data_IF_410284675279
#
_entry.id   IF_410284675279
#
_cell.length_a   1.000
_cell.length_b   1.000
_cell.length_c   1.000
_cell.angle_alpha   90.00
_cell.angle_beta   90.00
_cell.angle_gamma   90.00
#
_symmetry.space_group_name_H-M   'P 1'
#
loop_
_entity.id
_entity.type
_entity.pdbx_description
1 polymer ?
#
# COMPACT_ATOMS: atom_id res chain seq x y z
N UNK A 1 58.91 -11.82 16.42
CA UNK A 1 57.78 -12.35 16.73
C UNK A 1 57.43 -11.05 17.39
N UNK A 2 57.85 -10.20 17.33
CA UNK A 2 57.48 -8.98 18.59
C UNK A 2 56.61 -7.88 17.90
N UNK A 3 56.43 -7.11 16.65
CA UNK A 3 56.00 -6.23 16.07
C UNK A 3 54.55 -5.98 15.76
N UNK A 4 53.98 -7.71 15.95
CA UNK A 4 52.84 -7.53 14.85
C UNK A 4 52.00 -7.31 15.56
N UNK A 5 51.58 -7.32 16.88
CA UNK A 5 50.79 -7.39 18.29
C UNK A 5 50.67 -6.20 18.54
N UNK A 6 51.48 -5.04 18.55
CA UNK A 6 50.87 -3.79 18.28
C UNK A 6 50.28 -3.00 17.65
N UNK A 7 50.25 -3.47 16.29
CA UNK A 7 49.36 -3.07 15.11
C UNK A 7 47.77 -3.66 15.18
N UNK A 8 47.41 -4.28 16.08
CA UNK A 8 46.22 -4.98 16.23
C UNK A 8 45.55 -4.38 17.21
N UNK A 9 46.18 -3.87 18.37
CA UNK A 9 45.74 -3.05 19.32
C UNK A 9 44.92 -1.97 18.79
N UNK A 10 46.06 -1.32 18.05
CA UNK A 10 45.57 0.23 17.96
C UNK A 10 44.51 0.60 17.04
N UNK A 11 44.23 -0.66 16.08
CA UNK A 11 42.88 0.01 15.24
C UNK A 11 41.30 -0.80 15.82
N UNK A 12 41.50 -0.94 17.17
CA UNK A 12 40.19 -1.37 17.69
C UNK A 12 39.80 -0.16 18.73
N UNK A 13 40.56 1.16 18.72
CA UNK A 13 39.96 2.49 19.70
C UNK A 13 39.91 3.81 18.57
N UNK A 14 39.39 3.43 17.26
CA UNK A 14 38.70 4.72 16.37
C UNK A 14 37.70 4.47 16.08
N UNK A 15 36.57 3.93 16.48
CA UNK A 15 35.10 4.11 15.69
C UNK A 15 33.79 4.22 16.65
N UNK A 16 34.44 4.97 17.79
CA UNK A 16 33.20 5.46 18.69
C UNK A 16 32.89 6.97 17.97
N UNK A 17 32.29 6.91 16.72
CA UNK A 17 31.73 7.83 16.11
C UNK A 17 30.73 8.08 14.72
N UNK A 18 29.94 6.43 14.44
CA UNK A 18 28.48 6.20 13.84
C UNK A 18 27.23 5.99 14.93
N UNK A 19 27.12 7.01 14.97
CA UNK A 19 24.88 7.31 15.59
C UNK A 19 24.28 6.07 15.88
N UNK A 20 24.37 5.55 17.21
CA UNK A 20 23.37 4.87 17.33
C UNK A 20 22.79 3.82 16.19
N UNK A 21 22.76 2.78 15.67
CA UNK A 21 21.59 2.47 14.95
C UNK A 21 20.57 2.90 15.07
N UNK A 22 19.62 3.95 14.94
CA UNK A 22 18.24 4.38 14.26
C UNK A 22 17.37 3.04 15.77
N UNK A 23 16.88 2.70 16.23
CA UNK A 23 16.09 2.00 16.94
C UNK A 23 15.21 1.66 16.24
N UNK A 24 14.96 0.34 15.83
CA UNK A 24 13.84 -0.35 14.68
C UNK A 24 12.75 0.05 14.90
N UNK A 25 11.57 0.43 15.08
CA UNK A 25 10.02 0.55 15.37
C UNK A 25 9.54 -0.44 15.75
N UNK A 26 9.23 -0.54 16.57
CA UNK A 26 9.03 -2.28 17.55
C UNK A 26 7.88 -2.87 16.53
N UNK A 27 6.71 -1.78 15.85
CA UNK A 27 5.90 -2.14 14.87
C UNK A 27 6.79 -3.34 13.99
N UNK A 28 7.84 -2.53 13.24
CA UNK A 28 8.55 -3.47 11.65
C UNK A 28 8.70 -4.72 12.36
N UNK A 29 9.21 -4.81 13.81
CA UNK A 29 9.87 -6.28 14.29
C UNK A 29 8.28 -7.45 14.26
N UNK A 30 7.21 -6.86 14.41
CA UNK A 30 5.66 -7.07 14.88
C UNK A 30 5.54 -7.99 13.12
N UNK A 31 5.79 -6.72 12.13
CA UNK A 31 5.72 -6.97 10.64
C UNK A 31 6.44 -8.06 10.26
N UNK A 32 7.53 -8.35 10.61
CA UNK A 32 8.49 -9.54 10.22
C UNK A 32 8.32 -10.61 10.74
N UNK A 33 7.42 -10.65 12.24
CA UNK A 33 6.86 -11.91 12.62
C UNK A 33 6.17 -12.44 11.55
N UNK A 34 4.79 -11.14 11.59
CA UNK A 34 3.72 -11.67 10.77
C UNK A 34 3.98 -12.31 9.16
N UNK A 35 4.91 -12.04 8.26
CA UNK A 35 5.45 -12.63 7.46
C UNK A 35 6.08 -13.90 7.51
N UNK A 36 7.17 -14.11 8.73
CA UNK A 36 8.03 -15.21 9.07
C UNK A 36 6.40 -16.58 9.20
N UNK A 37 5.63 -16.13 9.64
CA UNK A 37 4.72 -17.30 10.39
C UNK A 37 3.94 -17.24 9.20
N UNK A 38 3.52 -16.68 8.13
CA UNK A 38 3.13 -16.50 7.18
C UNK A 38 3.69 -17.31 5.77
N UNK A 39 5.14 -17.43 5.82
CA UNK A 39 6.14 -17.81 5.11
C UNK A 39 6.02 -19.55 5.47
N UNK A 40 6.28 -19.77 6.79
CA UNK A 40 6.40 -20.95 7.55
C UNK A 40 5.37 -21.80 7.16
N UNK A 41 4.16 -21.40 7.64
CA UNK A 41 2.88 -21.56 7.14
C UNK A 41 2.70 -22.73 6.07
N UNK A 42 2.68 -21.51 4.51
CA UNK A 42 2.58 -21.75 3.17
C UNK A 42 3.61 -22.67 2.88
N UNK A 43 4.85 -22.77 3.16
CA UNK A 43 5.98 -23.37 3.03
C UNK A 43 5.73 -25.09 3.54
N UNK A 44 4.83 -24.93 4.90
CA UNK A 44 4.32 -26.10 5.03
C UNK A 44 3.11 -26.63 4.47
N UNK A 45 2.52 -26.25 3.38
CA UNK A 45 0.89 -26.41 2.59
C UNK A 45 0.14 -26.29 2.77
N UNK A 46 0.13 -24.92 4.33
CA UNK A 46 -1.08 -24.18 4.86
C UNK A 46 -1.71 -23.40 3.83
N UNK A 47 -2.49 -23.48 3.72
CA UNK A 47 -3.57 -22.28 2.77
C UNK A 47 -3.69 -21.73 3.08
N UNK A 48 -3.75 -20.44 3.77
CA UNK A 48 -4.67 -19.51 4.79
C UNK A 48 -5.81 -18.76 3.84
N UNK A 49 -6.78 -18.95 4.96
CA UNK A 49 -7.98 -18.14 4.61
C UNK A 49 -8.00 -16.60 4.34
N UNK A 50 -8.68 -16.01 3.17
CA UNK A 50 -8.92 -14.15 2.92
C UNK A 50 -8.81 -13.59 4.37
N UNK A 51 -9.80 -14.35 5.71
CA UNK A 51 -9.58 -13.46 6.76
C UNK A 51 -8.22 -13.38 7.20
N UNK A 52 -7.09 -15.08 7.09
CA UNK A 52 -6.15 -15.08 7.76
C UNK A 52 -4.94 -13.90 7.00
N UNK A 53 -4.97 -14.07 6.07
CA UNK A 53 -4.52 -13.17 4.97
C UNK A 53 -4.64 -12.02 5.10
N UNK A 54 -5.80 -11.20 5.25
CA UNK A 54 -6.08 -10.10 6.11
C UNK A 54 -5.15 -9.84 7.11
N UNK A 55 -5.86 -10.22 8.37
CA UNK A 55 -5.47 -10.28 9.70
C UNK A 55 -3.26 -10.03 9.24
N UNK A 56 -3.23 -11.03 8.47
CA UNK A 56 -1.49 -10.93 8.34
C UNK A 56 -0.63 -9.89 7.52
N UNK A 57 -1.74 -9.49 6.78
CA UNK A 57 -1.45 -8.39 5.92
C UNK A 57 -1.85 -6.58 7.01
N UNK A 58 -2.92 -6.53 7.87
CA UNK A 58 -2.70 -5.38 8.58
C UNK A 58 -1.82 -5.17 9.66
N UNK A 59 -1.00 -6.68 10.48
CA UNK A 59 0.40 -6.51 10.74
C UNK A 59 1.59 -5.29 10.18
N UNK A 60 1.27 -5.88 8.75
CA UNK A 60 2.51 -4.84 7.73
C UNK A 60 1.66 -3.29 7.83
N UNK A 61 0.55 -2.78 7.48
CA UNK A 61 0.11 -1.90 7.75
C UNK A 61 1.05 -0.74 8.42
N UNK A 62 2.19 0.36 8.17
CA UNK A 62 2.76 1.40 8.73
C UNK A 62 1.44 1.97 9.61
N UNK A 63 2.12 2.27 10.94
CA UNK A 63 0.98 3.10 11.85
C UNK A 63 0.62 4.71 11.07
N UNK A 64 -0.56 4.72 11.26
CA UNK A 64 -0.97 5.63 10.76
C UNK A 64 -0.53 7.50 11.68
N UNK A 65 -0.82 8.50 10.94
CA UNK A 65 -0.90 9.88 11.93
C UNK A 65 -1.70 9.71 12.92
N UNK A 66 -2.86 8.97 13.16
CA UNK A 66 -3.79 9.44 14.36
C UNK A 66 -3.48 7.93 15.13
N UNK A 67 -2.87 6.64 14.73
CA UNK A 67 -2.13 6.21 15.59
C UNK A 67 -1.12 6.42 16.29
N UNK A 68 0.12 7.32 15.83
CA UNK A 68 0.89 7.87 16.51
C UNK A 68 0.62 8.76 17.19
N UNK A 69 -0.01 9.47 17.21
CA UNK A 69 -0.78 10.80 17.67
C UNK A 69 -1.65 10.05 19.36
N UNK A 70 -2.17 8.78 19.00
CA UNK A 70 -3.01 8.22 19.99
C UNK A 70 -2.14 7.87 21.06
N UNK A 71 -1.05 6.60 20.74
CA UNK A 71 0.32 6.36 21.20
C UNK A 71 0.88 7.68 21.68
N UNK A 72 1.05 8.61 21.00
CA UNK A 72 1.74 9.79 21.71
C UNK A 72 1.47 10.52 22.92
N UNK A 73 -0.15 10.39 22.87
CA UNK A 73 -0.98 11.32 24.18
C UNK A 73 -0.91 10.29 25.35
N UNK A 74 -0.95 8.36 24.89
CA UNK A 74 -0.82 7.99 26.19
C UNK A 74 0.76 8.11 26.74
N UNK A 75 1.71 8.31 25.56
CA UNK A 75 3.43 7.86 26.29
C UNK A 75 3.99 9.72 26.34
N UNK A 76 3.48 10.97 26.48
CA UNK A 76 3.68 11.93 26.55
C UNK A 76 4.49 12.65 26.15
N UNK A 77 4.42 12.77 24.33
CA UNK A 77 4.47 13.70 23.71
C UNK A 77 5.73 13.55 22.51
N UNK A 78 6.98 12.95 22.21
CA UNK A 78 8.48 13.68 22.20
C UNK A 78 8.56 12.82 20.79
N UNK A 79 8.47 11.46 20.44
CA UNK A 79 8.74 11.15 19.47
C UNK A 79 8.22 10.74 18.14
N UNK A 80 6.63 10.51 18.97
CA UNK A 80 6.22 10.42 17.37
C UNK A 80 5.16 11.47 16.96
N UNK A 81 5.67 12.59 17.24
CA UNK A 81 4.87 13.89 16.94
C UNK A 81 5.65 14.84 15.44
N UNK A 82 7.46 14.03 15.11
CA UNK A 82 8.05 14.26 14.65
C UNK A 82 7.88 13.55 13.22
N UNK A 83 7.42 11.81 13.71
CA UNK A 83 7.43 10.98 12.24
C UNK A 83 5.85 11.40 11.95
N UNK A 84 4.98 11.88 12.96
CA UNK A 84 3.18 12.39 12.45
C UNK A 84 4.06 13.49 11.02
N UNK A 85 4.72 14.21 11.87
CA UNK A 85 4.98 15.56 10.90
C UNK A 85 5.31 15.03 9.59
N UNK A 86 6.24 14.64 9.12
CA UNK A 86 6.88 13.63 8.29
C UNK A 86 5.91 13.07 7.35
N UNK A 87 5.06 12.54 7.55
CA UNK A 87 3.99 11.65 7.22
C UNK A 87 2.99 12.87 6.56
N UNK A 88 2.68 13.80 6.84
CA UNK A 88 1.81 14.66 6.63
C UNK A 88 2.13 15.83 5.82
N UNK A 89 3.02 16.22 5.50
CA UNK A 89 4.51 17.38 4.38
C UNK A 89 4.89 16.76 3.46
N UNK A 90 4.36 16.16 2.23
CA UNK A 90 4.99 15.52 1.16
C UNK A 90 4.26 15.82 0.03
N UNK A 91 4.78 16.11 -1.10
CA UNK A 91 4.37 16.98 -2.04
C UNK A 91 3.82 15.57 -3.49
N UNK A 92 3.93 14.24 -3.54
CA UNK A 92 3.41 13.37 -4.15
C UNK A 92 3.12 12.43 -3.83
N UNK A 93 1.72 12.60 -4.76
CA UNK A 93 0.41 11.40 -4.63
C UNK A 93 0.77 10.15 -4.81
N UNK A 94 2.23 9.73 -5.31
CA UNK A 94 2.95 9.03 -5.53
C UNK A 94 3.83 8.00 -4.27
N UNK A 95 4.58 8.78 -3.81
CA UNK A 95 4.80 8.18 -2.16
C UNK A 95 4.18 7.85 -1.31
N UNK A 96 3.07 8.33 -1.45
CA UNK A 96 2.02 7.74 -0.58
C UNK A 96 1.23 6.51 -0.84
N UNK A 97 1.49 5.58 -2.23
CA UNK A 97 1.21 4.26 -2.45
C UNK A 97 2.17 3.01 -1.38
N UNK A 98 3.29 3.72 -1.15
CA UNK A 98 4.14 3.13 -0.27
C UNK A 98 4.00 3.25 1.42
N UNK A 99 3.74 4.31 1.30
CA UNK A 99 3.33 4.82 3.18
C UNK A 99 2.20 3.99 3.13
N UNK A 100 1.28 3.38 2.73
CA UNK A 100 0.11 2.69 3.20
C UNK A 100 0.27 1.41 3.36
N UNK A 101 1.47 0.66 2.62
CA UNK A 101 1.67 -1.09 2.22
C UNK A 101 3.12 -0.80 2.08
N UNK A 102 4.29 -1.72 2.68
CA UNK A 102 5.80 -1.95 2.27
C UNK A 102 5.41 -2.86 0.96
N UNK A 103 6.56 -2.88 0.48
CA UNK A 103 6.21 -3.83 -0.85
C UNK A 103 6.41 -5.43 -0.55
N UNK A 104 6.56 -5.44 0.77
CA UNK A 104 6.25 -7.00 1.44
C UNK A 104 4.78 -7.55 1.30
N UNK A 105 4.24 -6.42 1.95
CA UNK A 105 2.94 -6.71 1.66
C UNK A 105 2.00 -7.06 0.57
N UNK A 106 2.37 -6.49 -0.53
CA UNK A 106 2.04 -6.53 -2.03
C UNK A 106 2.68 -8.19 -2.56
N UNK A 107 3.97 -8.45 -2.13
CA UNK A 107 4.25 -10.13 -2.42
C UNK A 107 3.44 -10.81 -2.14
N UNK A 108 3.48 -10.66 -0.42
CA UNK A 108 2.82 -11.66 0.16
C UNK A 108 1.40 -12.19 -0.60
N UNK A 109 0.69 -11.08 -0.91
CA UNK A 109 -1.00 -10.60 -1.99
C UNK A 109 -0.76 -11.63 -2.86
N UNK A 110 0.67 -11.05 -3.93
CA UNK A 110 0.81 -11.96 -5.02
C UNK A 110 1.19 -13.66 -4.94
N UNK A 111 2.00 -13.98 -4.14
CA UNK A 111 1.71 -15.44 -3.26
C UNK A 111 0.43 -16.12 -2.70
N UNK A 112 -0.01 -15.32 -2.46
CA UNK A 112 -1.22 -15.45 -2.34
C UNK A 112 -2.80 -15.71 -3.30
N UNK A 113 -2.46 -15.01 -4.09
CA UNK A 113 -2.79 -15.09 -5.67
C UNK A 113 -2.36 -16.72 -6.73
N UNK A 114 -0.77 -17.13 -6.34
CA UNK A 114 -0.60 -18.48 -6.69
C UNK A 114 -0.90 -18.90 -6.07
N UNK A 115 -1.33 -18.88 -4.55
CA UNK A 115 -2.10 -20.31 -4.21
C UNK A 115 -3.85 -20.02 -4.19
N UNK A 116 -3.87 -19.90 -4.82
CA UNK A 116 -5.16 -19.41 -5.50
C UNK A 116 -6.05 -18.63 -4.24
N UNK A 117 -5.86 -18.00 -2.75
CA UNK A 117 -6.59 -17.81 -2.09
C UNK A 117 -7.36 -16.07 -2.52
N UNK A 118 -6.39 -15.40 -3.21
CA UNK A 118 -7.42 -14.29 -3.50
C UNK A 118 -7.29 -14.21 -5.22
N UNK A 119 -8.59 -13.76 -6.11
CA UNK A 119 -8.13 -13.56 -7.77
C UNK A 119 -7.21 -12.71 -8.24
N UNK A 120 -6.46 -13.30 -9.45
CA UNK A 120 -5.39 -13.03 -9.88
C UNK A 120 -6.14 -11.62 -11.04
N UNK A 121 -5.08 -10.68 -11.22
CA UNK A 121 -5.40 -9.49 -12.15
C UNK A 121 -4.93 -9.85 -13.76
N UNK A 122 -6.00 -9.15 -14.28
CA UNK A 122 -5.75 -9.02 -16.01
C UNK A 122 -5.30 -7.81 -16.42
N UNK A 123 -4.55 -7.63 -16.77
CA UNK A 123 -4.19 -6.14 -17.63
C UNK A 123 -4.50 -5.77 -19.37
N UNK A 124 -5.16 -6.88 -19.71
CA UNK A 124 -5.69 -6.95 -21.24
C UNK A 124 -6.88 -6.90 -21.29
N UNK A 125 -7.93 -6.97 -20.63
CA UNK A 125 -9.11 -6.69 -20.53
C UNK A 125 -10.19 -6.14 -19.30
N UNK A 126 -10.93 -5.92 -19.78
CA UNK A 126 -11.83 -4.70 -18.25
C UNK A 126 -12.32 -5.91 -17.68
N UNK A 127 -12.26 -5.80 -16.43
CA UNK A 127 -12.58 -6.82 -15.07
C UNK A 127 -12.64 -6.32 -14.19
N UNK A 128 -14.06 -7.14 -13.65
CA UNK A 128 -14.75 -7.43 -12.58
C UNK A 128 -14.60 -8.44 -11.46
N UNK A 129 -13.75 -7.34 -10.38
CA UNK A 129 -13.09 -7.95 -8.90
C UNK A 129 -14.07 -8.11 -7.76
N UNK A 130 -14.62 -8.99 -7.67
CA UNK A 130 -15.64 -9.04 -6.16
C UNK A 130 -15.07 -9.26 -5.06
N UNK A 131 -14.94 -8.34 -4.17
CA UNK A 131 -14.13 -7.75 -3.03
C UNK A 131 -15.48 -8.00 -1.84
N UNK A 132 -16.59 -8.47 -2.60
CA UNK A 132 -17.66 -8.41 -1.08
C UNK A 132 -17.27 -9.26 0.16
N UNK A 133 -16.81 -10.54 -0.22
CA UNK A 133 -15.63 -11.05 0.43
C UNK A 133 -14.75 -10.80 1.53
N UNK A 134 -13.94 -9.74 0.89
CA UNK A 134 -12.95 -9.67 1.39
C UNK A 134 -12.93 -8.63 2.32
N UNK A 135 -11.86 -8.81 3.65
CA UNK A 135 -11.93 -7.93 5.06
C UNK A 135 -11.03 -6.97 4.40
N UNK A 136 -11.30 -5.93 5.19
CA UNK A 136 -10.41 -4.52 4.92
C UNK A 136 -9.11 -4.49 4.54
N UNK A 137 -8.15 -5.26 5.23
CA UNK A 137 -6.76 -5.15 4.76
C UNK A 137 -6.37 -5.70 3.41
N UNK A 138 -6.97 -6.91 3.43
CA UNK A 138 -6.73 -7.89 2.30
C UNK A 138 -7.27 -7.17 0.74
N UNK A 139 -8.35 -6.09 1.22
CA UNK A 139 -9.26 -5.35 -0.29
C UNK A 139 -8.69 -4.14 -0.63
N UNK A 140 -7.64 -3.61 0.34
CA UNK A 140 -6.75 -1.94 0.49
C UNK A 140 -5.68 -2.56 -0.58
N UNK A 141 -5.27 -3.72 0.04
CA UNK A 141 -3.62 -4.61 -0.65
C UNK A 141 -3.76 -5.12 -2.25
N UNK A 142 -4.93 -5.41 -2.29
CA UNK A 142 -5.52 -5.90 -3.84
C UNK A 142 -5.54 -4.57 -4.44
N UNK A 143 -5.80 -3.76 -4.07
CA UNK A 143 -6.25 -2.38 -5.34
C UNK A 143 -4.78 -1.47 -5.28
N UNK A 144 -3.86 -1.98 -4.14
CA UNK A 144 -2.24 -1.39 -4.06
C UNK A 144 -1.52 -2.50 -5.53
N UNK A 145 -1.58 -3.72 -5.21
CA UNK A 145 -1.17 -5.07 -6.05
C UNK A 145 -1.54 -4.41 -7.71
N UNK A 146 -2.83 -4.37 -7.55
CA UNK A 146 -3.40 -4.29 -8.79
C UNK A 146 -3.17 -2.86 -9.66
N UNK A 147 -2.44 -1.89 -9.06
CA UNK A 147 -1.80 -0.68 -9.50
C UNK A 147 -0.29 -1.09 -9.71
N UNK A 148 0.27 -1.04 -9.10
CA UNK A 148 1.03 -2.44 -9.35
C UNK A 148 1.68 -3.02 -10.38
N UNK A 149 0.89 -4.23 -10.26
CA UNK A 149 0.22 -5.17 -11.93
C UNK A 149 0.63 -4.04 -13.01
N UNK A 150 -0.64 -2.90 -12.76
CA UNK A 150 -0.36 -2.38 -14.42
C UNK A 150 0.47 -1.33 -14.26
N UNK A 151 1.34 -1.20 -13.67
CA UNK A 151 2.76 -0.31 -13.74
C UNK A 151 3.76 -1.25 -14.45
N UNK A 152 3.82 -1.99 -13.62
CA UNK A 152 4.68 -3.40 -14.63
C UNK A 152 4.27 -3.67 -15.69
N UNK A 153 2.71 -3.57 -16.37
CA UNK A 153 2.58 -3.76 -17.54
C UNK A 153 2.57 -2.87 -18.42
N UNK A 154 2.26 -1.29 -18.04
CA UNK A 154 3.00 0.05 -19.03
C UNK A 154 4.66 -0.13 -18.95
N UNK A 155 5.16 -0.37 -17.83
CA UNK A 155 6.55 -0.36 -17.91
C UNK A 155 6.92 -1.19 -19.29
N UNK A 156 6.58 -2.51 -19.47
CA UNK A 156 6.87 -3.67 -20.49
C UNK A 156 6.79 -3.02 -21.53
N UNK A 157 5.52 -2.15 -22.03
CA UNK A 157 5.42 -2.06 -23.15
C UNK A 157 5.39 -0.55 -23.44
N UNK A 158 6.13 0.30 -22.75
CA UNK A 158 6.67 1.96 -23.19
C UNK A 158 7.28 2.25 -24.35
N UNK A 159 7.89 1.49 -24.73
CA UNK A 159 8.45 1.29 -26.20
C UNK A 159 7.78 0.80 -27.46
N UNK A 160 6.34 0.96 -27.39
CA UNK A 160 5.64 -0.02 -28.25
C UNK A 160 4.66 0.69 -28.63
N UNK A 161 4.36 2.00 -27.66
CA UNK A 161 3.61 3.08 -28.39
C UNK A 161 2.63 3.71 -26.95
N UNK A 162 1.00 4.29 -27.21
CA UNK A 162 0.92 4.54 -26.09
C UNK A 162 -0.30 3.20 -25.71
N UNK A 163 0.01 2.87 -24.73
CA UNK A 163 -0.26 1.21 -24.07
C UNK A 163 -1.56 1.75 -23.40
N UNK A 164 -2.79 1.00 -23.79
CA UNK A 164 -4.26 0.92 -23.39
C UNK A 164 -4.65 0.27 -21.93
N UNK A 165 -4.47 0.69 -20.82
CA UNK A 165 -4.88 0.11 -19.95
C UNK A 165 -6.57 0.20 -20.08
N UNK A 166 -7.31 -1.44 -19.42
CA UNK A 166 -8.14 -1.28 -19.12
C UNK A 166 -9.18 -1.14 -18.17
N UNK A 167 -10.12 -0.88 -17.70
CA UNK A 167 -11.12 -0.36 -16.63
C UNK A 167 -11.76 -1.44 -15.61
N UNK A 168 -11.41 -1.44 -14.55
CA UNK A 168 -11.36 -2.01 -13.51
C UNK A 168 -12.47 -1.97 -12.44
N UNK A 169 -13.71 -2.60 -12.15
CA UNK A 169 -14.69 -2.21 -11.33
C UNK A 169 -14.75 -3.40 -10.36
N UNK A 170 -14.70 -2.87 -8.83
CA UNK A 170 -14.74 -3.86 -7.78
C UNK A 170 -15.93 -3.38 -7.00
N UNK A 171 -16.54 -4.87 -7.05
CA UNK A 171 -18.21 -4.90 -6.39
C UNK A 171 -17.92 -5.31 -4.84
N UNK A 172 -18.43 -3.79 -4.15
CA UNK A 172 -18.23 -3.64 -2.99
C UNK A 172 -19.43 -3.86 -1.80
N UNK A 173 -20.65 -3.53 -2.18
CA UNK A 173 -21.93 -3.96 -1.36
C UNK A 173 -22.61 -5.10 -2.72
N UNK A 174 -23.85 -6.15 -2.07
CA UNK A 174 -24.96 -6.72 -2.61
C UNK A 174 -25.55 -5.53 -3.67
N UNK A 175 -26.11 -6.44 -4.47
CA UNK A 175 -26.67 -5.57 -5.13
C UNK A 175 -28.14 -5.32 -4.98
N UNK A 176 -29.00 -3.93 -4.77
CA UNK A 176 -30.23 -3.98 -4.55
C UNK A 176 -31.49 -4.87 -4.68
N UNK A 177 -31.21 -5.77 -5.78
CA UNK A 177 -32.08 -7.02 -6.24
C UNK A 177 -31.83 -8.13 -5.19
N UNK A 178 -30.74 -8.40 -4.45
CA UNK A 178 -30.59 -9.23 -3.72
C UNK A 178 -30.97 -9.49 -2.22
N UNK A 179 -31.90 -8.05 -2.50
CA UNK A 179 -33.02 -8.34 -1.03
C UNK A 179 -34.17 -8.76 -0.93
N UNK A 180 -34.28 -9.77 -0.30
CA UNK A 180 -35.70 -10.31 -0.45
C UNK A 180 -37.26 -9.17 0.06
N UNK A 181 -38.45 -9.03 -0.69
CA UNK A 181 -39.26 -7.78 -0.53
C UNK A 181 -40.00 -8.37 0.83
N UNK A 182 -39.40 -8.08 1.47
CA UNK A 182 -40.31 -9.08 2.93
C UNK A 182 -40.64 -7.82 4.24
N UNK A 183 -41.78 -7.67 4.78
CA UNK A 183 -42.34 -6.39 5.44
C UNK A 183 -42.46 -7.09 6.92
N UNK A 184 -42.04 -8.25 7.23
CA UNK A 184 -42.04 -8.78 8.05
C UNK A 184 -40.51 -8.30 8.94
N UNK A 185 -40.56 -8.66 10.49
CA UNK A 185 -39.69 -7.89 11.39
C UNK A 185 -38.22 -9.29 10.98
N UNK A 186 -37.24 -8.72 11.32
CA UNK A 186 -35.81 -9.94 11.05
C UNK A 186 -35.36 -10.84 11.85
N UNK A 187 -35.84 -12.03 11.12
CA UNK A 187 -35.56 -13.32 11.10
C UNK A 187 -34.05 -13.05 11.68
N UNK A 188 -33.58 -13.97 12.62
CA UNK A 188 -32.52 -14.27 12.81
C UNK A 188 -31.10 -14.28 12.22
N UNK A 189 -31.30 -15.04 10.81
CA UNK A 189 -31.05 -14.70 9.93
C UNK A 189 -30.81 -13.74 9.02
N UNK A 190 -31.83 -12.74 9.54
CA UNK A 190 -31.58 -10.76 8.52
C UNK A 190 -30.69 -10.73 9.55
N UNK A 191 -30.00 -10.83 10.71
CA UNK A 191 -29.11 -10.11 11.58
C UNK A 191 -27.64 -10.25 11.40
N UNK A 192 -27.89 -11.40 10.59
CA UNK A 192 -26.29 -11.96 9.82
C UNK A 192 -26.10 -11.15 8.59
N UNK A 193 -27.27 -11.21 7.88
CA UNK A 193 -27.08 -10.36 6.36
C UNK A 193 -26.59 -8.77 6.81
N UNK A 194 -27.52 -8.45 7.81
CA UNK A 194 -26.85 -6.94 8.21
C UNK A 194 -25.71 -6.52 8.99
N UNK A 195 -25.20 -7.83 9.50
CA UNK A 195 -23.45 -7.99 10.10
C UNK A 195 -22.64 -7.68 9.01
N UNK A 196 -23.05 -8.83 7.63
CA UNK A 196 -22.09 -9.03 6.31
C UNK A 196 -22.55 -7.69 5.62
N UNK A 197 -23.57 -6.52 5.79
CA UNK A 197 -23.57 -5.51 5.01
C UNK A 197 -22.59 -4.63 5.84
N UNK A 198 -23.15 -4.65 6.55
CA UNK A 198 -21.85 -3.75 7.53
C UNK A 198 -20.26 -3.95 7.77
N UNK A 199 -19.46 -5.17 7.53
CA UNK A 199 -18.75 -5.85 6.71
C UNK A 199 -18.55 -5.21 5.69
N UNK A 200 -19.32 -5.27 4.49
CA UNK A 200 -19.07 -5.07 3.27
C UNK A 200 -18.54 -3.88 3.28
N UNK A 201 -19.97 -2.87 3.94
CA UNK A 201 -19.47 -1.20 4.01
C UNK A 201 -18.51 -1.05 4.47
N UNK A 202 -17.81 -1.51 5.53
CA UNK A 202 -16.29 -0.87 5.85
C UNK A 202 -15.27 -1.40 5.39
N UNK A 203 -15.18 -2.66 4.37
CA UNK A 203 -14.41 -2.50 3.17
C UNK A 203 -14.15 -2.12 2.33
N UNK A 204 -15.93 -1.31 1.94
CA UNK A 204 -15.98 -0.62 0.53
C UNK A 204 -15.21 0.76 1.18
N UNK A 205 -15.96 1.29 2.20
CA UNK A 205 -15.39 2.76 2.68
C UNK A 205 -13.89 2.92 2.96
N UNK A 206 -12.73 1.55 3.15
CA UNK A 206 -12.08 1.71 3.40
C UNK A 206 -10.62 1.59 1.96
N UNK A 207 -11.60 1.11 1.20
CA UNK A 207 -10.76 1.18 -0.27
C UNK A 207 -11.19 2.50 -0.85
N UNK A 208 -12.42 3.37 -0.55
CA UNK A 208 -12.58 4.56 -1.08
C UNK A 208 -11.59 5.90 -0.49
N UNK A 209 -10.91 5.56 0.74
CA UNK A 209 -10.54 6.37 1.64
C UNK A 209 -9.07 6.13 1.05
N UNK A 210 -8.57 5.22 0.73
CA UNK A 210 -7.23 4.63 0.01
C UNK A 210 -7.39 5.21 -1.24
N UNK A 211 -8.32 5.38 -1.99
CA UNK A 211 -8.42 5.36 -3.72
C UNK A 211 -8.08 7.26 -3.54
N UNK A 212 -9.15 7.89 -2.74
CA UNK A 212 -9.15 9.35 -2.33
C UNK A 212 -7.57 9.93 -1.95
N UNK A 213 -7.17 8.76 -0.90
CA UNK A 213 -5.46 9.18 -0.71
C UNK A 213 -4.60 9.26 -1.74
N UNK A 214 -4.72 7.94 -2.48
CA UNK A 214 -3.81 8.28 -3.88
C UNK A 214 -4.08 9.25 -4.55
N UNK A 215 -5.31 9.77 -4.68
CA UNK A 215 -5.85 10.91 -5.21
C UNK A 215 -5.96 10.54 -6.52
N UNK A 216 -6.64 9.65 -6.87
CA UNK A 216 -7.50 8.28 -7.68
C UNK A 216 -8.67 8.64 -7.90
N UNK A 217 -9.12 9.18 -9.21
CA UNK A 217 -10.60 9.66 -9.17
C UNK A 217 -11.25 7.89 -9.53
N UNK A 218 -12.30 8.12 -9.62
CA UNK A 218 -12.89 6.74 -9.54
C UNK A 218 -14.75 6.97 -9.86
N UNK A 219 -15.31 6.43 -10.66
CA UNK A 219 -16.62 6.65 -10.82
C UNK A 219 -17.30 5.52 -9.92
N UNK A 220 -18.78 5.64 -9.52
CA UNK A 220 -19.70 4.67 -8.74
C UNK A 220 -19.53 5.39 -7.42
N UNK A 221 -19.86 4.52 -6.38
CA UNK A 221 -20.18 4.55 -4.88
C UNK A 221 -19.79 3.15 -4.04
N UNK A 222 -19.94 3.38 -2.84
CA UNK A 222 -20.54 2.44 -1.90
C UNK A 222 -21.53 2.35 -1.88
N UNK A 223 -23.08 3.39 -2.24
CA UNK A 223 -23.97 3.14 -1.94
C UNK A 223 -24.40 2.80 -3.60
N UNK A 224 -23.88 2.70 -4.32
CA UNK A 224 -24.15 2.04 -5.83
C UNK A 224 -23.74 0.64 -6.00
N UNK A 225 -22.96 -0.15 -4.98
CA UNK A 225 -22.29 -1.37 -5.03
C UNK A 225 -21.42 -1.71 -5.38
N UNK A 226 -20.70 -0.73 -6.31
CA UNK A 226 -19.35 -0.76 -7.38
C UNK A 226 -18.72 0.52 -7.34
N UNK A 227 -17.21 0.12 -7.34
CA UNK A 227 -16.20 1.08 -7.53
C UNK A 227 -15.25 1.05 -8.95
N UNK A 228 -15.85 1.86 -9.52
CA UNK A 228 -15.08 1.40 -11.20
C UNK A 228 -13.59 2.99 -11.03
N UNK A 229 -12.57 2.39 -12.03
CA UNK A 229 -11.48 3.02 -12.07
C UNK A 229 -11.11 2.80 -13.90
N UNK A 230 -11.36 3.74 -14.41
CA UNK A 230 -10.95 3.58 -15.87
C UNK A 230 -9.62 3.87 -16.09
N UNK A 231 -9.02 2.73 -17.00
CA UNK A 231 -7.83 2.71 -17.60
C UNK A 231 -7.14 4.04 -17.80
N UNK A 232 -7.82 5.18 -18.55
CA UNK A 232 -7.12 6.08 -18.84
C UNK A 232 -6.94 7.12 -16.88
N UNK A 233 -7.46 7.17 -15.80
CA UNK A 233 -7.45 7.69 -14.84
C UNK A 233 -6.21 6.94 -14.19
N UNK A 234 -6.03 5.36 -14.24
CA UNK A 234 -5.00 4.82 -13.68
C UNK A 234 -3.03 5.38 -14.68
N UNK A 235 -3.50 4.91 -16.18
CA UNK A 235 -2.55 5.64 -16.59
C UNK A 235 -1.96 6.79 -16.85
N UNK A 236 -2.62 8.21 -16.32
CA UNK A 236 -2.42 9.53 -15.94
C UNK A 236 -1.66 9.12 -14.29
N UNK A 237 -2.69 8.73 -13.50
CA UNK A 237 -1.76 8.68 -12.35
C UNK A 237 -0.36 7.82 -12.31
N UNK A 238 -0.26 6.70 -13.12
CA UNK A 238 0.76 6.29 -13.63
C UNK A 238 2.10 7.33 -13.96
N UNK A 239 1.83 7.83 -14.87
CA UNK A 239 2.67 8.70 -15.67
C UNK A 239 2.92 9.97 -14.68
N UNK A 240 2.28 10.48 -13.87
CA UNK A 240 2.43 11.41 -12.60
C UNK A 240 3.39 11.22 -11.98
N UNK A 241 2.90 9.78 -11.75
CA UNK A 241 4.23 8.93 -11.03
C UNK A 241 6.09 8.76 -11.44
N UNK A 242 5.92 8.83 -12.52
CA UNK A 242 7.15 9.08 -12.92
C UNK A 242 7.80 10.42 -12.97
N UNK A 243 7.10 11.39 -12.80
CA UNK A 243 7.74 13.32 -13.10
C UNK A 243 8.17 13.34 -11.65
N UNK A 244 9.00 12.71 -11.06
CA UNK A 244 10.02 14.40 -10.24
C UNK A 244 11.80 14.79 -10.95
N UNK A 245 11.58 15.48 -11.34
CA UNK A 245 13.01 16.36 -11.62
C UNK A 245 12.94 16.42 -13.11
N UNK A 246 11.76 17.15 -13.72
CA UNK A 246 12.43 18.17 -14.73
C UNK A 246 12.06 19.95 -14.65
N UNK A 247 12.80 20.02 -13.26
CA UNK A 247 12.46 21.58 -13.51
C UNK A 247 13.38 22.14 -12.71
N UNK A 248 15.01 21.15 -12.69
CA UNK A 248 16.08 22.07 -11.81
C UNK A 248 17.51 21.88 -13.26
N UNK A 249 16.92 22.20 -14.06
CA UNK A 249 17.62 22.84 -15.63
C UNK A 249 17.71 24.18 -15.94
N UNK A 250 17.95 25.20 -15.02
CA UNK A 250 17.73 26.32 -15.25
C UNK A 250 17.99 27.48 -14.47
N UNK A 251 19.11 26.85 -13.41
CA UNK A 251 20.17 28.35 -12.76
C UNK A 251 21.61 27.97 -13.02
N UNK A 252 22.26 26.90 -13.65
CA UNK A 252 23.53 27.04 -14.05
C UNK A 252 23.80 27.62 -15.47
N UNK A 253 23.29 28.07 -15.93
CA UNK A 253 23.93 29.29 -17.14
C UNK A 253 24.11 30.68 -16.99
N UNK A 254 24.91 31.02 -15.68
CA UNK A 254 24.95 32.71 -15.44
C UNK A 254 26.23 32.03 -14.23
N UNK A 255 27.24 31.96 -14.53
CA UNK A 255 28.88 31.96 -13.86
C UNK A 255 30.20 31.15 -15.08
N UNK A 256 29.51 30.86 -16.15
CA UNK A 256 30.61 30.85 -17.18
C UNK A 256 30.81 31.97 -18.14
N UNK A 257 30.66 32.93 -17.96
CA UNK A 257 30.68 34.42 -19.22
C UNK A 257 31.55 35.72 -18.86
N UNK A 258 32.32 35.03 -17.56
CA UNK A 258 33.02 36.26 -16.63
C UNK A 258 34.51 36.31 -16.67
N UNK A 259 35.00 35.24 -17.94
CA UNK A 259 36.87 35.24 -17.81
C UNK A 259 36.83 35.29 -19.13
N UNK A 260 36.23 36.26 -19.87
CA UNK A 260 36.72 37.00 -21.74
C UNK A 260 36.12 38.09 -21.77
N UNK A 261 36.90 38.94 -21.13
CA UNK A 261 37.08 40.43 -21.58
C UNK A 261 37.73 41.11 -20.81
N UNK A 262 39.17 41.81 -21.28
CA UNK A 262 39.71 43.02 -20.68
C UNK A 262 40.56 42.45 -19.39
#
# INVERSE_FOLDING_TARGET
>A
AATTAAAVAAAAEMDEGLGAPAAVPEWKEWADRAIAVYHEATVAGVRPEVCTLSAMLACLRPPTVPALRAVDREAGGTVASREAFAVSHEDSSHEDARKYYPLRALIMYEEAQALNVVPKFYTKKDSVYDIRAFPPAAAEVAVLTLLRVFRRYADSHAGEGDVDLPTVTFRVLSDPDDEPESDDEPEPEEAVYASGDQRLARTGNRVVVLLRRLRLNYSGGVSHGHLELSGNVIKRWLKAAASPSETMHGMESSLAGALQDQ
#
